data_IF_115555881531
#
_entry.id   IF_115555881531
#
_cell.length_a   1.000
_cell.length_b   1.000
_cell.length_c   1.000
_cell.angle_alpha   90.00
_cell.angle_beta   90.00
_cell.angle_gamma   90.00
#
_symmetry.space_group_name_H-M   'P 1'
#
loop_
_entity.id
_entity.type
_entity.pdbx_description
1 polymer ?
#
# COMPACT_ATOMS: atom_id res chain seq x y z
N UNK A 1 -2.39 -14.34 0.93
CA UNK A 1 -2.21 -15.86 1.55
C UNK A 1 -4.16 -15.58 1.42
N UNK A 2 -4.87 -16.77 0.69
CA UNK A 2 -6.07 -16.39 0.13
C UNK A 2 -6.73 -17.60 1.49
N UNK A 3 -7.96 -16.93 2.12
CA UNK A 3 -8.21 -17.34 3.24
C UNK A 3 -9.25 -18.65 2.84
N UNK A 4 -10.02 -18.21 2.37
CA UNK A 4 -10.96 -19.84 1.71
C UNK A 4 -10.79 -20.88 1.33
N UNK A 5 -10.99 -21.84 1.66
CA UNK A 5 -10.15 -23.01 1.14
C UNK A 5 -11.53 -23.35 -0.54
N UNK A 6 -12.53 -22.57 -0.42
CA UNK A 6 -13.10 -23.13 -1.64
C UNK A 6 -12.49 -22.36 -2.78
N UNK A 7 -12.27 -21.11 -2.51
CA UNK A 7 -11.40 -20.31 -3.50
C UNK A 7 -10.12 -20.81 -3.61
N UNK A 8 -9.54 -21.40 -2.98
CA UNK A 8 -7.95 -21.76 -2.98
C UNK A 8 -7.94 -23.37 -3.83
N UNK A 9 -9.48 -24.11 -3.86
CA UNK A 9 -9.37 -25.14 -4.79
C UNK A 9 -10.06 -24.59 -6.02
N UNK A 10 -10.51 -23.92 -6.08
CA UNK A 10 -11.24 -23.19 -7.50
C UNK A 10 -10.05 -22.84 -8.10
N UNK A 11 -9.12 -21.77 -7.95
CA UNK A 11 -8.26 -21.37 -8.08
C UNK A 11 -6.80 -22.58 -8.89
N UNK A 12 -6.60 -23.42 -7.84
CA UNK A 12 -5.64 -24.81 -8.61
C UNK A 12 -6.00 -25.45 -9.41
N UNK A 13 -7.21 -26.10 -9.52
CA UNK A 13 -7.71 -26.77 -10.42
C UNK A 13 -7.53 -25.66 -11.83
N UNK A 14 -8.41 -24.21 -11.01
CA UNK A 14 -8.32 -23.86 -12.70
C UNK A 14 -6.92 -23.64 -13.57
N UNK A 15 -6.20 -23.13 -12.43
CA UNK A 15 -4.51 -23.05 -12.81
C UNK A 15 -3.78 -24.24 -13.43
N UNK A 16 -4.47 -25.70 -13.12
CA UNK A 16 -3.77 -26.97 -13.31
C UNK A 16 -4.43 -27.23 -14.61
N UNK A 17 -5.54 -26.86 -14.93
CA UNK A 17 -6.28 -27.23 -16.47
C UNK A 17 -5.59 -25.94 -17.56
N UNK A 18 -5.27 -25.08 -17.19
CA UNK A 18 -4.69 -23.68 -17.90
C UNK A 18 -3.20 -24.55 -18.43
N UNK A 19 -2.55 -24.96 -17.56
CA UNK A 19 -1.14 -24.64 -17.05
C UNK A 19 -0.93 -25.70 -18.50
N UNK A 20 0.97 -25.28 -19.02
CA UNK A 20 0.99 -26.27 -19.99
C UNK A 20 1.92 -27.32 -19.77
N UNK A 21 2.20 -28.58 -19.92
CA UNK A 21 3.57 -29.74 -19.23
C UNK A 21 4.50 -29.15 -18.76
N UNK A 22 5.00 -29.42 -17.55
CA UNK A 22 6.18 -28.87 -17.44
C UNK A 22 6.91 -27.59 -17.05
N UNK A 23 5.20 -26.75 -16.76
CA UNK A 23 5.24 -25.62 -16.49
C UNK A 23 4.61 -25.60 -14.59
N UNK A 24 5.06 -24.82 -14.01
CA UNK A 24 4.65 -24.63 -12.57
C UNK A 24 4.21 -23.04 -12.15
N UNK A 25 3.37 -22.81 -11.48
CA UNK A 25 2.51 -21.72 -11.15
C UNK A 25 2.53 -21.58 -10.03
N UNK A 26 2.83 -20.18 -9.23
CA UNK A 26 2.69 -19.92 -7.75
C UNK A 26 1.03 -18.44 -7.73
N UNK A 27 0.13 -18.70 -7.37
CA UNK A 27 -1.11 -18.46 -7.31
C UNK A 27 -0.82 -16.90 -6.20
N UNK A 28 -1.12 -15.71 -6.85
CA UNK A 28 -0.76 -14.69 -5.27
C UNK A 28 -2.65 -14.20 -4.85
N UNK A 29 -2.47 -14.03 -3.60
CA UNK A 29 -3.99 -13.11 -3.68
C UNK A 29 -4.42 -12.26 -4.40
N UNK A 30 -3.74 -11.53 -4.94
CA UNK A 30 -4.74 -10.47 -6.52
C UNK A 30 -5.27 -11.55 -7.25
N UNK A 31 -5.18 -12.84 -7.29
CA UNK A 31 -6.09 -13.67 -7.93
C UNK A 31 -7.66 -13.93 -7.14
N UNK A 32 -7.40 -13.72 -6.49
CA UNK A 32 -8.45 -14.11 -5.50
C UNK A 32 -10.10 -13.51 -5.67
N UNK A 33 -10.92 -14.16 -6.39
CA UNK A 33 -12.41 -13.72 -6.96
C UNK A 33 -11.98 -13.49 -8.54
N UNK A 34 -10.92 -13.69 -8.99
CA UNK A 34 -10.80 -13.24 -10.37
C UNK A 34 -11.72 -14.53 -11.39
N UNK A 35 -11.90 -13.62 -12.59
CA UNK A 35 -12.86 -14.58 -13.50
C UNK A 35 -11.98 -15.30 -14.24
N UNK A 36 -12.16 -16.32 -14.55
CA UNK A 36 -11.64 -17.90 -14.78
C UNK A 36 -10.70 -17.60 -16.28
N UNK A 37 -11.41 -16.62 -17.33
CA UNK A 37 -11.02 -16.33 -18.72
C UNK A 37 -9.51 -15.13 -18.16
N UNK A 38 -9.78 -14.03 -17.04
CA UNK A 38 -8.63 -13.10 -17.00
C UNK A 38 -7.39 -14.17 -16.79
N UNK A 39 -7.69 -15.26 -15.89
CA UNK A 39 -6.70 -15.76 -15.59
C UNK A 39 -5.79 -16.31 -16.14
N UNK A 40 -6.44 -17.00 -17.37
CA UNK A 40 -5.94 -18.05 -18.68
C UNK A 40 -5.23 -17.20 -19.44
N UNK A 41 -5.89 -15.76 -19.82
CA UNK A 41 -5.42 -14.95 -20.71
C UNK A 41 -3.96 -14.43 -19.89
N UNK A 42 -3.62 -14.74 -18.54
CA UNK A 42 -2.70 -13.61 -17.80
C UNK A 42 -1.41 -15.23 -17.82
N UNK A 43 -2.37 -16.51 -17.65
CA UNK A 43 -0.86 -17.36 -17.77
C UNK A 43 -0.83 -17.60 -19.49
N UNK A 44 -1.10 -17.48 -20.41
CA UNK A 44 -1.30 -17.66 -21.52
C UNK A 44 -0.32 -16.58 -22.29
N UNK A 45 -0.28 -15.61 -21.41
CA UNK A 45 0.67 -14.36 -22.05
C UNK A 45 2.01 -14.48 -21.00
N UNK A 46 2.13 -15.11 -19.93
CA UNK A 46 3.34 -15.32 -19.32
C UNK A 46 3.99 -16.57 -19.75
N UNK A 47 3.36 -17.34 -20.41
CA UNK A 47 4.13 -18.26 -20.99
C UNK A 47 4.66 -18.47 -22.23
N UNK A 48 3.79 -17.14 -23.42
CA UNK A 48 4.22 -16.77 -24.62
C UNK A 48 5.64 -15.71 -24.37
N UNK A 49 5.70 -15.13 -23.24
CA UNK A 49 6.77 -14.15 -23.06
C UNK A 49 8.03 -15.03 -22.65
N UNK A 50 7.82 -16.09 -21.78
CA UNK A 50 8.83 -17.16 -21.82
C UNK A 50 9.45 -17.60 -22.87
N UNK A 51 8.54 -18.29 -23.92
CA UNK A 51 8.80 -19.41 -25.08
C UNK A 51 9.94 -18.15 -26.00
N UNK A 52 9.08 -17.13 -25.94
CA UNK A 52 9.40 -15.98 -26.88
C UNK A 52 11.52 -15.50 -26.18
N UNK A 53 11.25 -15.17 -25.40
CA UNK A 53 12.81 -15.57 -24.36
C UNK A 53 13.64 -16.55 -24.61
N UNK A 54 12.76 -17.51 -24.66
CA UNK A 54 13.92 -18.88 -25.61
C UNK A 54 14.13 -18.63 -27.39
N UNK A 55 13.46 -18.12 -27.82
CA UNK A 55 13.95 -18.10 -29.13
C UNK A 55 14.71 -16.98 -29.46
N UNK A 56 14.30 -15.79 -28.92
CA UNK A 56 15.78 -14.67 -28.62
C UNK A 56 17.04 -14.94 -28.18
N UNK A 57 17.01 -16.04 -27.06
CA UNK A 57 18.29 -16.31 -26.21
C UNK A 57 19.17 -17.59 -27.43
N UNK A 58 18.23 -18.44 -28.34
CA UNK A 58 18.80 -19.04 -29.40
C UNK A 58 19.14 -18.10 -30.85
N UNK A 59 18.87 -16.93 -30.85
CA UNK A 59 19.70 -16.14 -31.77
C UNK A 59 20.91 -15.47 -31.30
N UNK A 60 21.05 -15.12 -30.31
CA UNK A 60 21.68 -14.39 -28.90
C UNK A 60 23.21 -14.62 -29.33
N UNK A 61 24.02 -13.53 -29.98
CA UNK A 61 25.83 -13.80 -29.60
C UNK A 61 26.35 -12.55 -28.50
N UNK A 62 26.69 -13.77 -27.59
CA UNK A 62 27.07 -12.89 -26.28
C UNK A 62 25.80 -12.53 -25.66
N UNK A 63 26.37 -11.58 -24.22
CA UNK A 63 25.40 -11.17 -23.17
C UNK A 63 24.54 -10.15 -23.44
N UNK A 64 23.26 -10.50 -23.72
CA UNK A 64 21.84 -9.28 -24.11
C UNK A 64 20.70 -10.07 -22.85
N UNK A 65 19.68 -8.56 -23.02
CA UNK A 65 18.82 -8.50 -21.96
C UNK A 65 17.56 -9.10 -23.22
N UNK A 66 17.33 -10.35 -22.30
CA UNK A 66 15.98 -11.30 -23.05
C UNK A 66 14.91 -11.07 -22.80
N UNK A 67 14.62 -10.45 -21.80
CA UNK A 67 12.72 -10.02 -21.08
C UNK A 67 13.43 -9.37 -20.18
N UNK A 68 12.87 -8.05 -19.88
CA UNK A 68 12.38 -7.21 -18.69
C UNK A 68 10.77 -7.78 -18.03
N UNK A 69 10.76 -7.81 -16.72
CA UNK A 69 9.45 -7.92 -16.49
C UNK A 69 8.54 -6.83 -16.46
N UNK A 70 7.15 -6.41 -16.49
CA UNK A 70 6.88 -5.42 -16.07
C UNK A 70 7.35 -4.04 -15.69
N UNK A 71 7.49 -2.79 -16.27
CA UNK A 71 8.06 -1.69 -15.48
C UNK A 71 7.82 -1.57 -14.26
N UNK A 72 8.23 -1.05 -13.19
CA UNK A 72 8.02 -0.90 -11.96
C UNK A 72 6.40 0.36 -12.18
N UNK A 73 6.37 0.81 -12.71
CA UNK A 73 4.65 1.28 -13.20
C UNK A 73 3.50 0.30 -13.33
N UNK A 74 4.28 -0.66 -14.02
CA UNK A 74 2.84 -1.25 -14.35
C UNK A 74 2.65 -2.55 -13.33
N UNK A 75 3.73 -2.90 -12.81
CA UNK A 75 3.48 -3.14 -11.48
C UNK A 75 2.75 -2.84 -10.33
N UNK A 76 2.70 -1.38 -9.98
CA UNK A 76 2.61 -0.37 -8.88
C UNK A 76 0.59 -0.35 -9.13
N UNK A 77 0.65 -0.81 -10.51
CA UNK A 77 -1.13 -0.84 -11.13
C UNK A 77 -1.57 -1.57 -10.81
N UNK A 78 -0.94 -3.34 -11.13
CA UNK A 78 -1.39 -4.55 -10.96
C UNK A 78 -1.74 -4.63 -9.78
N UNK A 79 -1.48 -3.83 -8.63
CA UNK A 79 -1.26 -4.48 -7.19
C UNK A 79 -1.83 -3.43 -6.26
N UNK A 80 -2.10 -2.02 -7.31
CA UNK A 80 -2.81 -0.83 -6.63
C UNK A 80 -4.11 -0.73 -6.92
N UNK A 81 -4.65 -1.01 -8.68
CA UNK A 81 -5.86 -0.61 -9.09
C UNK A 81 -6.53 -1.26 -8.96
N UNK A 82 -7.89 -0.49 -8.42
CA UNK A 82 -9.21 -1.03 -8.11
C UNK A 82 -10.06 -0.01 -8.86
N UNK A 83 -11.84 -0.61 -8.32
CA UNK A 83 -12.70 0.61 -8.81
C UNK A 83 -12.32 2.12 -8.39
N UNK A 84 -11.67 2.52 -7.58
CA UNK A 84 -11.69 3.49 -6.69
C UNK A 84 -10.69 4.87 -7.50
N UNK A 85 -10.55 4.44 -8.38
CA UNK A 85 -9.58 4.72 -9.44
C UNK A 85 -10.00 5.52 -10.33
N UNK A 86 -9.71 7.13 -10.62
CA UNK A 86 -11.18 8.03 -11.32
C UNK A 86 -10.00 8.50 -12.57
N UNK A 87 -9.15 8.26 -12.44
CA UNK A 87 -7.92 8.86 -13.38
C UNK A 87 -6.52 8.41 -13.22
N UNK A 88 -5.77 8.37 -14.39
CA UNK A 88 -4.53 8.26 -14.38
C UNK A 88 -3.84 9.02 -15.33
N UNK A 89 -3.03 9.73 -14.80
CA UNK A 89 -2.54 11.27 -15.17
C UNK A 89 -0.56 10.53 -15.18
N UNK A 90 0.03 10.62 -16.87
CA UNK A 90 1.14 10.21 -17.36
C UNK A 90 1.72 11.19 -17.88
N UNK A 91 2.66 11.97 -17.50
CA UNK A 91 3.60 12.92 -18.41
C UNK A 91 4.90 12.50 -19.63
N UNK A 92 4.67 10.91 -19.52
CA UNK A 92 5.90 10.74 -20.52
C UNK A 92 4.75 9.47 -21.64
N UNK A 93 4.95 9.42 -22.85
CA UNK A 93 4.55 8.94 -23.78
C UNK A 93 4.60 7.61 -23.99
N UNK A 94 5.90 7.44 -23.66
CA UNK A 94 6.30 5.93 -23.66
C UNK A 94 5.64 4.87 -22.52
N UNK A 95 5.52 5.60 -20.97
CA UNK A 95 5.07 4.94 -20.10
C UNK A 95 3.32 5.16 -20.08
N UNK A 96 2.53 6.51 -21.10
CA UNK A 96 1.47 6.62 -21.52
C UNK A 96 0.90 5.54 -22.12
N UNK A 97 1.81 4.73 -22.73
CA UNK A 97 1.04 3.61 -24.27
C UNK A 97 1.44 2.37 -23.21
N UNK A 98 2.16 2.05 -22.31
CA UNK A 98 2.69 1.35 -21.48
C UNK A 98 1.56 0.38 -20.69
N UNK A 99 0.88 2.02 -19.89
CA UNK A 99 -0.08 1.46 -18.78
C UNK A 99 -1.53 1.45 -19.76
N UNK A 100 -1.66 2.25 -21.34
CA UNK A 100 -2.78 2.11 -21.78
C UNK A 100 -2.93 0.40 -22.15
N UNK A 101 -1.84 0.20 -22.37
CA UNK A 101 -2.16 -1.50 -23.07
C UNK A 101 -1.99 -2.11 -22.47
N UNK A 102 -1.61 -2.41 -20.78
CA UNK A 102 -1.77 -3.22 -19.50
C UNK A 102 -3.18 -3.06 -19.06
N UNK A 103 -3.70 -1.56 -19.24
CA UNK A 103 -5.49 -1.71 -18.76
C UNK A 103 -6.13 -2.11 -19.66
N UNK A 104 -5.69 -1.80 -21.15
CA UNK A 104 -6.96 -2.64 -22.01
C UNK A 104 -7.02 -4.31 -22.09
N UNK A 105 -5.86 -4.40 -22.01
CA UNK A 105 -5.52 -6.12 -21.33
C UNK A 105 -6.76 -6.72 -19.73
N UNK A 106 -6.70 -6.05 -19.03
CA UNK A 106 -7.08 -6.63 -17.39
C UNK A 106 -8.23 -5.71 -17.40
N UNK A 107 -8.72 -4.67 -17.84
CA UNK A 107 -10.07 -4.05 -17.58
C UNK A 107 -10.51 -3.32 -19.02
N UNK A 108 -10.42 -3.29 -19.47
CA UNK A 108 -11.11 -2.60 -21.18
C UNK A 108 -11.96 -1.30 -20.47
N UNK A 109 -12.34 -1.60 -19.87
CA UNK A 109 -13.76 -0.37 -19.54
C UNK A 109 -12.84 0.67 -18.60
N UNK A 110 -12.03 0.57 -18.32
CA UNK A 110 -10.92 1.56 -17.53
C UNK A 110 -10.27 2.06 -18.19
N UNK A 111 -9.61 1.69 -19.51
CA UNK A 111 -8.86 2.44 -20.80
C UNK A 111 -8.69 3.94 -20.70
N UNK A 112 -10.46 4.19 -20.11
CA UNK A 112 -10.52 5.58 -20.32
C UNK A 112 -10.24 6.53 -19.37
N UNK A 113 -9.84 5.92 -18.35
CA UNK A 113 -8.72 6.71 -17.07
C UNK A 113 -7.79 7.31 -17.39
N UNK A 114 -6.75 6.44 -18.29
CA UNK A 114 -5.79 6.83 -18.64
C UNK A 114 -5.58 7.98 -19.26
N UNK A 115 -5.22 9.05 -19.19
CA UNK A 115 -4.73 10.09 -19.68
C UNK A 115 -3.56 10.82 -19.68
N UNK A 116 -2.80 11.08 -20.70
CA UNK A 116 -1.63 11.80 -21.07
C UNK A 116 -1.76 13.48 -20.55
N UNK A 117 -0.90 13.74 -19.57
CA UNK A 117 -0.71 15.11 -19.41
C UNK A 117 0.10 15.92 -20.01
N UNK A 118 0.01 17.17 -20.63
CA UNK A 118 0.66 17.87 -21.75
C UNK A 118 1.14 19.35 -21.30
N UNK A 119 0.20 19.73 -20.02
CA UNK A 119 0.09 21.09 -19.75
C UNK A 119 1.95 21.38 -19.13
N UNK A 120 2.23 22.91 -19.48
CA UNK A 120 3.50 23.00 -18.82
C UNK A 120 4.21 23.11 -17.56
N UNK A 121 2.93 23.22 -16.78
CA UNK A 121 2.97 23.37 -15.37
C UNK A 121 3.62 21.75 -15.10
N UNK A 122 4.76 21.79 -13.85
CA UNK A 122 5.01 19.95 -13.64
C UNK A 122 3.72 19.43 -13.19
N UNK A 123 3.77 18.27 -13.58
CA UNK A 123 2.19 17.20 -12.96
C UNK A 123 2.20 17.40 -11.60
N UNK A 124 3.30 16.98 -11.12
CA UNK A 124 2.86 16.83 -9.26
C UNK A 124 2.28 18.28 -8.97
N UNK A 125 3.11 19.57 -9.60
CA UNK A 125 2.40 20.76 -9.29
C UNK A 125 1.09 21.00 -9.90
N UNK A 126 0.85 20.86 -10.55
CA UNK A 126 -0.46 21.28 -10.79
C UNK A 126 -1.58 20.35 -10.33
N UNK A 127 -1.25 19.10 -9.44
CA UNK A 127 -2.12 18.39 -8.67
C UNK A 127 -2.21 18.51 -7.18
N UNK A 128 -1.02 19.78 -7.07
CA UNK A 128 -0.41 19.98 -5.83
C UNK A 128 -0.29 18.94 -4.74
N UNK A 129 -0.05 17.70 -5.47
CA UNK A 129 1.01 16.82 -4.79
C UNK A 129 2.38 17.29 -4.39
N UNK A 130 3.27 18.12 -4.64
CA UNK A 130 4.28 18.65 -4.10
C UNK A 130 4.02 19.48 -2.99
N UNK A 131 2.95 20.47 -2.69
CA UNK A 131 2.53 20.76 -1.44
C UNK A 131 2.04 19.78 -0.77
N UNK A 132 1.26 18.38 -0.69
CA UNK A 132 1.12 18.00 0.02
C UNK A 132 2.20 17.00 0.68
N UNK A 133 2.83 16.49 -0.45
CA UNK A 133 4.19 15.90 0.28
C UNK A 133 5.21 16.74 0.92
N UNK A 134 5.21 18.03 1.31
CA UNK A 134 5.95 18.79 1.82
C UNK A 134 5.57 19.38 3.04
N UNK A 135 3.82 19.61 3.11
CA UNK A 135 3.27 19.52 4.94
C UNK A 135 2.95 18.26 5.69
N UNK A 136 3.00 16.51 4.67
CA UNK A 136 2.83 15.45 4.97
C UNK A 136 4.39 15.42 6.10
N UNK A 137 5.25 15.82 5.54
CA UNK A 137 7.04 15.63 6.15
C UNK A 137 7.13 16.37 7.37
N UNK A 138 6.25 17.41 7.60
CA UNK A 138 6.69 18.06 8.50
C UNK A 138 6.44 17.61 9.79
N UNK A 139 6.93 18.16 10.86
CA UNK A 139 7.31 17.99 12.59
C UNK A 139 5.83 18.00 12.86
N UNK A 140 5.01 19.63 12.18
CA UNK A 140 3.63 19.12 13.07
C UNK A 140 2.57 18.98 11.99
N UNK A 141 1.80 17.41 12.33
CA UNK A 141 0.64 17.83 11.23
C UNK A 141 -0.41 18.20 12.03
N UNK A 142 -1.41 19.01 11.17
CA UNK A 142 -3.00 19.41 11.51
C UNK A 142 -3.54 18.16 11.20
N UNK A 143 -4.57 17.84 12.54
CA UNK A 143 -5.82 17.47 12.28
C UNK A 143 -6.89 18.04 12.51
N UNK A 144 -8.42 17.17 12.28
CA UNK A 144 -9.39 18.30 12.33
C UNK A 144 -9.58 19.11 14.32
N UNK A 145 -10.54 19.27 13.90
CA UNK A 145 -10.95 20.34 15.15
C UNK A 145 -9.92 21.06 15.41
N UNK A 146 -8.82 21.55 14.86
CA UNK A 146 -8.13 22.33 15.19
C UNK A 146 -6.81 21.64 15.78
N UNK A 147 -6.62 20.33 16.35
CA UNK A 147 -5.90 19.60 17.10
C UNK A 147 -4.54 18.84 16.08
N UNK A 148 -3.84 18.73 16.59
CA UNK A 148 -2.47 18.33 15.87
C UNK A 148 -1.28 17.26 16.34
N UNK A 149 -0.41 16.29 15.67
CA UNK A 149 0.26 15.64 16.18
C UNK A 149 1.95 16.61 15.97
N UNK A 150 2.23 15.88 16.76
CA UNK A 150 4.08 16.49 16.55
C UNK A 150 4.33 14.94 16.56
N UNK A 151 5.62 14.35 15.63
CA UNK A 151 5.98 13.35 14.95
C UNK A 151 7.66 13.92 15.25
N UNK A 152 8.29 12.96 15.76
CA UNK A 152 9.64 13.28 16.36
C UNK A 152 10.09 11.61 16.04
N UNK A 153 11.69 11.89 15.57
CA UNK A 153 12.28 10.39 15.40
C UNK A 153 13.78 10.66 16.20
N UNK A 154 13.38 9.69 17.09
CA UNK A 154 14.69 9.74 18.06
C UNK A 154 15.64 8.04 17.66
N UNK A 155 16.80 8.03 18.13
CA UNK A 155 17.66 6.98 17.61
C UNK A 155 16.98 5.57 17.52
N UNK A 156 16.34 5.29 18.40
CA UNK A 156 16.00 3.92 18.91
C UNK A 156 14.15 3.85 18.13
N UNK A 157 13.73 4.91 18.58
CA UNK A 157 12.03 4.87 18.56
C UNK A 157 11.80 6.05 17.82
N UNK A 158 9.76 5.86 17.12
CA UNK A 158 9.76 6.94 16.56
C UNK A 158 8.47 7.74 17.93
N UNK A 159 8.39 8.63 17.90
CA UNK A 159 7.08 9.68 18.73
C UNK A 159 6.31 10.16 18.43
N UNK A 160 4.96 9.97 18.62
CA UNK A 160 4.11 10.83 18.18
C UNK A 160 3.45 11.36 19.17
N UNK A 161 3.34 12.36 19.65
CA UNK A 161 2.40 12.91 20.25
C UNK A 161 1.23 13.52 19.68
N UNK A 162 -0.49 13.82 20.23
CA UNK A 162 -1.60 14.00 20.32
C UNK A 162 -1.54 15.65 20.92
N UNK A 163 -1.97 16.61 20.41
CA UNK A 163 -2.62 18.15 20.77
C UNK A 163 -4.05 17.89 20.74
N UNK A 164 -4.46 18.93 21.34
CA UNK A 164 -6.20 19.01 21.38
C UNK A 164 -6.26 20.48 20.54
N UNK A 165 -5.12 20.92 21.03
CA UNK A 165 -5.43 22.51 20.33
C UNK A 165 -6.01 23.30 21.59
N UNK A 166 -6.94 23.99 20.99
CA UNK A 166 -7.94 25.07 22.07
C UNK A 166 -8.57 24.09 22.69
N UNK A 167 -8.49 24.06 23.90
CA UNK A 167 -9.40 23.69 25.23
C UNK A 167 -10.75 23.92 25.39
N UNK A 168 -11.69 23.57 24.91
CA UNK A 168 -13.60 23.92 24.99
C UNK A 168 -13.97 23.25 26.61
N UNK A 169 -13.81 24.38 27.50
CA UNK A 169 -13.91 23.67 28.88
C UNK A 169 -15.33 23.88 29.33
N UNK A 170 -16.32 22.47 29.02
CA UNK A 170 -17.67 22.29 29.21
C UNK A 170 -17.71 20.81 29.52
N UNK A 171 -18.57 20.20 30.19
CA UNK A 171 -18.92 19.00 30.96
C UNK A 171 -18.60 17.94 29.31
N UNK A 172 -18.61 18.27 28.12
CA UNK A 172 -18.63 16.82 26.85
C UNK A 172 -16.94 16.91 26.77
N UNK A 173 -16.14 16.96 27.78
CA UNK A 173 -14.75 17.36 27.27
C UNK A 173 -13.94 15.24 27.35
N UNK A 174 -14.41 14.43 28.00
CA UNK A 174 -14.32 13.54 27.39
C UNK A 174 -14.97 12.75 26.58
N UNK A 175 -15.98 13.02 25.67
CA UNK A 175 -16.35 12.60 24.09
C UNK A 175 -15.60 13.28 23.43
N UNK A 176 -15.42 14.85 23.60
CA UNK A 176 -14.57 15.23 22.71
C UNK A 176 -12.79 15.27 22.31
N UNK A 177 -12.17 14.69 24.06
CA UNK A 177 -10.97 13.74 23.91
C UNK A 177 -11.34 12.69 23.19
N UNK A 178 -12.32 11.77 23.52
CA UNK A 178 -12.02 10.57 22.79
C UNK A 178 -12.48 11.07 20.97
N UNK A 179 -12.96 11.39 20.39
CA UNK A 179 -13.37 11.88 19.13
C UNK A 179 -12.06 12.72 18.57
N UNK A 180 -11.21 13.44 19.16
CA UNK A 180 -10.08 14.19 18.70
C UNK A 180 -8.84 13.05 18.91
N UNK A 181 -8.80 12.21 19.62
CA UNK A 181 -8.23 11.12 19.85
C UNK A 181 -8.43 9.71 18.81
N UNK A 182 -9.38 9.72 18.23
CA UNK A 182 -10.03 8.76 17.11
C UNK A 182 -9.81 9.48 15.88
N UNK A 183 -9.68 11.14 15.26
CA UNK A 183 -9.06 12.05 14.35
C UNK A 183 -7.71 11.41 14.70
N UNK A 184 -6.75 11.80 15.41
CA UNK A 184 -5.81 11.36 15.50
C UNK A 184 -5.10 10.12 15.11
N UNK A 185 -5.68 9.03 15.33
CA UNK A 185 -5.86 7.58 14.76
C UNK A 185 -5.66 7.39 13.27
N UNK A 186 -6.58 8.45 13.29
CA UNK A 186 -6.64 7.95 11.98
C UNK A 186 -5.59 8.79 10.84
N UNK A 187 -5.08 9.98 11.42
CA UNK A 187 -4.31 10.57 10.82
C UNK A 187 -2.44 10.01 10.91
N UNK A 188 -2.81 9.31 12.02
CA UNK A 188 -1.54 8.67 12.60
C UNK A 188 -1.78 7.20 11.61
N UNK A 189 -2.28 6.76 11.66
CA UNK A 189 -1.99 5.48 10.41
C UNK A 189 -1.91 5.90 9.23
N UNK A 190 -2.62 7.01 8.81
CA UNK A 190 -1.67 7.66 7.78
C UNK A 190 -0.23 8.21 7.30
N UNK A 191 0.37 8.65 8.29
CA UNK A 191 1.21 9.39 7.96
C UNK A 191 2.25 7.71 8.65
N UNK A 192 2.17 6.64 8.92
CA UNK A 192 2.72 6.02 9.51
C UNK A 192 2.91 5.26 7.54
N UNK A 193 2.01 5.28 6.74
CA UNK A 193 2.08 5.04 5.73
C UNK A 193 2.96 5.69 5.03
N UNK A 194 2.46 6.66 4.72
CA UNK A 194 3.13 8.04 3.74
C UNK A 194 4.45 8.29 3.99
N UNK A 195 5.20 8.28 5.22
CA UNK A 195 6.48 8.18 5.87
C UNK A 195 7.04 7.15 5.66
N UNK A 196 6.67 5.83 5.78
CA UNK A 196 7.14 4.32 5.51
C UNK A 196 8.27 4.47 6.76
N UNK A 197 6.89 4.67 8.03
CA UNK A 197 7.17 4.10 9.53
C UNK A 197 7.57 3.05 9.55
N UNK A 198 9.34 2.52 10.21
CA UNK A 198 8.89 0.87 10.63
C UNK A 198 9.50 1.13 12.05
N UNK A 199 10.14 -0.14 12.58
CA UNK A 199 10.50 -0.34 14.06
C UNK A 199 9.52 0.24 15.22
N UNK A 200 9.63 0.56 16.45
CA UNK A 200 8.80 0.60 17.37
C UNK A 200 8.64 2.55 17.28
N UNK A 201 6.97 2.62 17.36
CA UNK A 201 6.45 3.83 17.40
C UNK A 201 5.59 3.75 18.83
N UNK A 202 6.23 5.08 19.20
CA UNK A 202 4.99 5.39 20.62
C UNK A 202 3.80 6.78 20.14
N UNK A 203 2.80 6.67 20.42
CA UNK A 203 1.85 7.16 20.09
C UNK A 203 1.36 7.44 21.75
N UNK A 204 1.55 8.82 21.97
CA UNK A 204 0.71 10.00 23.52
C UNK A 204 -0.37 10.31 22.93
N UNK A 205 -1.44 9.59 23.41
CA UNK A 205 -3.11 9.87 23.39
C UNK A 205 -3.33 10.56 24.72
N UNK A 206 -4.09 12.03 24.26
CA UNK A 206 -4.43 12.85 25.25
C UNK A 206 -5.44 11.96 26.04
N UNK A 207 -4.70 12.06 27.52
CA UNK A 207 -5.68 11.07 28.21
C UNK A 207 -7.26 11.19 28.69
N UNK A 208 -7.82 9.52 28.80
CA UNK A 208 -9.12 9.26 28.76
C UNK A 208 -9.47 8.78 30.34
N UNK A 209 -10.60 9.34 30.87
CA UNK A 209 -10.71 8.70 32.31
C UNK A 209 -11.66 6.53 32.04
N UNK A 210 -12.50 7.10 30.49
CA UNK A 210 -13.02 6.06 30.65
C UNK A 210 -12.33 4.64 29.95
N UNK A 211 -12.39 3.54 30.52
CA UNK A 211 -11.97 2.19 30.00
C UNK A 211 -12.41 2.42 28.85
N UNK A 212 -13.95 2.38 28.72
CA UNK A 212 -14.54 1.62 27.04
C UNK A 212 -13.69 3.06 26.15
N UNK A 213 -13.52 4.15 26.70
CA UNK A 213 -13.04 4.82 25.85
C UNK A 213 -11.91 4.39 24.98
N UNK A 214 -10.89 4.05 25.86
CA UNK A 214 -9.19 3.26 25.29
C UNK A 214 -9.60 2.17 25.24
N UNK A 215 -10.45 1.22 24.93
CA UNK A 215 -10.40 0.17 24.28
C UNK A 215 -11.40 -0.01 23.11
N UNK A 216 -12.21 1.38 23.06
CA UNK A 216 -12.99 1.78 21.49
C UNK A 216 -11.70 1.91 20.52
N UNK A 217 -10.69 2.93 21.27
CA UNK A 217 -9.57 3.52 20.75
C UNK A 217 -8.67 2.46 20.25
N UNK A 218 -8.12 1.96 20.99
CA UNK A 218 -7.43 0.72 20.37
C UNK A 218 -8.19 -0.18 19.53
N UNK A 219 -9.32 -0.69 19.54
CA UNK A 219 -9.73 -1.09 18.13
C UNK A 219 -10.14 -0.75 16.85
N UNK A 220 -10.27 0.55 16.82
CA UNK A 220 -9.86 1.66 15.61
C UNK A 220 -8.75 1.83 15.46
N UNK A 221 -7.75 1.70 15.83
CA UNK A 221 -6.53 1.68 15.60
C UNK A 221 -5.72 0.22 15.26
N UNK A 222 -6.17 -0.24 15.70
CA UNK A 222 -5.95 -1.88 15.16
C UNK A 222 -6.97 -2.20 14.02
N UNK A 223 -8.20 -1.65 13.36
CA UNK A 223 -8.89 -1.70 11.90
C UNK A 223 -8.28 -0.91 11.24
N UNK A 224 -7.71 0.57 11.50
CA UNK A 224 -6.83 1.48 10.60
C UNK A 224 -5.71 0.48 10.31
N UNK A 225 -5.10 0.08 10.65
CA UNK A 225 -3.74 -0.70 10.60
C UNK A 225 -3.94 -2.06 9.94
N UNK A 226 -5.20 -2.64 9.74
CA UNK A 226 -5.37 -3.60 8.99
C UNK A 226 -4.91 -3.64 7.47
N UNK A 227 -5.17 -2.30 6.85
CA UNK A 227 -4.70 -2.15 5.42
C UNK A 227 -3.25 -1.62 5.50
N UNK A 228 -2.46 -1.92 6.55
CA UNK A 228 -1.33 -1.37 6.46
C UNK A 228 -0.49 -3.03 5.59
N UNK A 229 0.42 -2.75 4.58
CA UNK A 229 0.97 -3.91 4.01
C UNK A 229 2.21 -4.56 4.69
N UNK A 230 3.00 -3.32 5.42
CA UNK A 230 3.51 -3.83 6.82
C UNK A 230 3.07 -5.12 7.65
N UNK A 231 3.74 -5.94 8.02
CA UNK A 231 3.45 -6.74 9.33
C UNK A 231 3.96 -5.88 10.61
N UNK A 232 2.82 -5.66 11.41
CA UNK A 232 3.06 -5.29 12.79
C UNK A 232 1.66 -5.58 13.73
N UNK A 233 1.77 -5.20 14.79
CA UNK A 233 1.38 -5.11 16.40
C UNK A 233 1.48 -3.82 16.87
N UNK A 234 0.01 -3.88 17.03
CA UNK A 234 -0.71 -3.07 17.77
C UNK A 234 -1.08 -3.47 19.58
N UNK A 235 -0.40 -2.51 20.57
CA UNK A 235 -0.61 -2.98 21.81
C UNK A 235 -1.59 -2.49 22.70
N UNK A 236 -2.39 -2.62 23.24
CA UNK A 236 -3.35 -1.85 24.07
C UNK A 236 -2.83 -0.39 24.67
N UNK A 237 -3.72 0.38 25.11
CA UNK A 237 -3.36 1.98 25.82
C UNK A 237 -2.46 1.44 27.19
N UNK A 238 -1.40 2.14 27.60
CA UNK A 238 -1.30 1.79 28.79
C UNK A 238 -1.41 2.65 29.91
N UNK A 239 -2.06 2.97 31.22
CA UNK A 239 -2.28 3.46 31.87
C UNK A 239 -2.14 4.87 32.09
N UNK A 240 -0.98 5.45 31.30
CA UNK A 240 -0.45 6.68 30.96
C UNK A 240 -0.84 7.31 29.73
N UNK A 241 -1.78 6.45 28.85
CA UNK A 241 -2.15 6.74 26.84
C UNK A 241 -1.33 6.58 26.32
N UNK A 242 -0.50 6.10 26.40
CA UNK A 242 0.76 5.51 25.60
C UNK A 242 -0.39 4.38 24.75
N UNK A 243 0.01 4.29 23.37
CA UNK A 243 -0.27 3.28 22.68
C UNK A 243 1.08 2.36 21.79
N UNK A 244 1.61 1.55 21.88
CA UNK A 244 2.96 0.87 21.27
C UNK A 244 2.23 0.22 19.68
N UNK A 245 3.20 1.08 18.65
CA UNK A 245 2.89 0.37 17.42
C UNK A 245 4.32 -0.41 17.14
N UNK A 246 4.58 -1.91 16.54
CA UNK A 246 5.81 -2.48 16.55
C UNK A 246 5.26 -2.43 14.82
N UNK A 247 6.65 -2.62 13.97
CA UNK A 247 6.50 -3.05 12.76
C UNK A 247 8.11 -4.21 12.54
N UNK A 248 7.70 -5.32 12.33
CA UNK A 248 8.61 -6.17 11.97
C UNK A 248 9.31 -5.86 10.55
N UNK A 249 10.62 -6.19 10.54
CA UNK A 249 11.49 -5.93 9.25
C UNK A 249 11.45 -7.80 9.13
N UNK A 250 11.12 -7.43 8.12
CA UNK A 250 11.01 -8.94 7.48
C UNK A 250 12.23 -9.15 6.04
N UNK A 251 13.23 -8.32 6.91
CA UNK A 251 14.55 -8.44 6.47
C UNK A 251 14.94 -9.95 5.76
N UNK A 252 14.20 -11.04 6.54
CA UNK A 252 14.78 -12.19 5.78
C UNK A 252 14.93 -12.58 4.97
N UNK A 253 13.47 -12.08 4.54
CA UNK A 253 13.30 -11.95 2.50
C UNK A 253 14.08 -11.25 1.41
N UNK A 254 14.78 -10.00 2.08
CA UNK A 254 15.70 -9.32 1.40
C UNK A 254 16.85 -9.72 0.52
N UNK A 255 17.34 -10.60 1.86
CA UNK A 255 18.50 -11.27 1.96
C UNK A 255 19.08 -12.80 0.98
N UNK A 256 17.71 -13.38 0.66
CA UNK A 256 17.46 -14.77 -0.11
C UNK A 256 17.70 -14.00 -1.81
N UNK A 257 17.51 -13.28 -2.36
CA UNK A 257 17.55 -12.95 -3.54
C UNK A 257 18.90 -11.99 -3.58
N UNK A 258 19.76 -11.67 -2.91
CA UNK A 258 20.87 -11.21 -3.51
C UNK A 258 21.93 -12.01 -3.37
N UNK A 259 21.46 -13.40 -2.61
CA UNK A 259 23.12 -13.83 -2.36
C UNK A 259 23.00 -15.04 -3.93
N UNK A 260 22.09 -15.31 -4.70
CA UNK A 260 22.65 -16.45 -5.71
C UNK A 260 22.24 -16.02 -7.35
N UNK A 261 22.82 -14.51 -7.46
CA UNK A 261 23.64 -14.64 -8.50
C UNK A 261 24.83 -13.98 -8.47
N UNK A 262 26.07 -14.83 -8.68
CA UNK A 262 27.67 -15.17 -9.01
C UNK A 262 27.65 -15.77 -9.71
#
# INVERSE_FOLDING_TARGET
>A
KISSKEEKRRLETLVRNILPKNYGAIIRTAAEGKNAAVLDAEVISLVEKWENSWKKLAQSKGVQLLFTEYSKTTTILRDLLNDSFSNIYVNNENIYEEIRKYISLISPEQEKIVKLYKDKAPIFDHFEVTRQIKSSFGKVVPIKQGAYLVIEHTEALHVIDVNSGIRTKNKEQEQNTFDVNCFAAEEIARQLRLRDMGGIVIVDFIDMESNEHRNALFKKMQELMETDRAKHNVLPLTKFGLMQIFFFNDTATTEIYTSEVC
#
